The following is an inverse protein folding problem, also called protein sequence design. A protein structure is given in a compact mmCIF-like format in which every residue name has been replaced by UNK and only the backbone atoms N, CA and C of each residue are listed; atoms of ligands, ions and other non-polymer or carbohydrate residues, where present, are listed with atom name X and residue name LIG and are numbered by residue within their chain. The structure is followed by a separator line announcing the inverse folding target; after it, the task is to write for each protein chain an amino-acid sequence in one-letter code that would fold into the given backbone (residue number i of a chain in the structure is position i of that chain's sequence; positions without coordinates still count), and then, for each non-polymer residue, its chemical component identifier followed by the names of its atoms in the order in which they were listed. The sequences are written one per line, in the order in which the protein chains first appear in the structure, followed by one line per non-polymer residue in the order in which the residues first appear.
data_IF_560190174097
#
_entry.id   IF_560190174097
#
_cell.length_a   1.000
_cell.length_b   1.000
_cell.length_c   1.000
_cell.angle_alpha   90.00
_cell.angle_beta   90.00
_cell.angle_gamma   90.00
#
_symmetry.space_group_name_H-M   'P 1'
#
loop_
_entity.id
_entity.type
_entity.pdbx_description
1 polymer ?
#
# COMPACT_ATOMS: atom_id res chain seq x y z
N UNK A 1 37.59 -20.89 -14.41
CA UNK A 1 36.38 -20.29 -14.72
C UNK A 1 35.66 -19.74 -12.94
N UNK A 2 36.03 -19.03 -12.15
CA UNK A 2 35.89 -19.09 -10.60
C UNK A 2 35.67 -17.63 -10.05
N UNK A 3 35.49 -16.27 -11.00
CA UNK A 3 35.29 -14.93 -10.76
C UNK A 3 33.60 -14.74 -10.66
N UNK A 4 32.59 -15.28 -11.34
CA UNK A 4 31.45 -15.19 -11.31
C UNK A 4 30.50 -14.73 -10.21
N UNK A 5 30.86 -16.50 -9.56
CA UNK A 5 30.08 -16.73 -8.46
C UNK A 5 30.58 -15.50 -6.95
N UNK A 6 31.54 -14.93 -7.04
CA UNK A 6 32.48 -14.13 -6.03
C UNK A 6 31.72 -12.67 -5.94
N UNK A 7 32.03 -12.06 -7.58
CA UNK A 7 31.36 -11.25 -7.63
C UNK A 7 29.53 -10.82 -7.41
N UNK A 8 28.83 -12.09 -7.38
CA UNK A 8 27.66 -12.33 -6.98
C UNK A 8 27.43 -12.44 -5.79
N UNK A 9 27.93 -12.89 -4.73
CA UNK A 9 28.45 -13.01 -3.49
C UNK A 9 28.39 -11.57 -3.19
N UNK A 10 29.42 -11.35 -3.40
CA UNK A 10 29.58 -9.89 -3.08
C UNK A 10 28.48 -8.59 -3.21
N UNK A 11 27.98 -8.62 -4.37
CA UNK A 11 27.03 -7.52 -4.91
C UNK A 11 25.80 -7.69 -3.60
N UNK A 12 25.55 -8.85 -3.44
CA UNK A 12 24.46 -9.46 -2.30
C UNK A 12 24.83 -9.00 -1.64
N UNK A 13 25.90 -9.32 -0.50
CA UNK A 13 26.45 -8.81 0.28
C UNK A 13 26.36 -7.08 0.49
N UNK A 14 27.11 -6.46 -0.59
CA UNK A 14 27.03 -5.01 -0.18
C UNK A 14 25.52 -4.66 -0.60
N UNK A 15 24.89 -4.97 -1.29
CA UNK A 15 22.94 -4.87 -1.32
C UNK A 15 22.15 -4.83 0.25
N UNK A 16 22.75 -5.74 1.03
CA UNK A 16 22.20 -6.30 2.20
C UNK A 16 22.50 -5.68 3.14
N UNK A 17 23.97 -5.27 2.99
CA UNK A 17 24.53 -4.17 4.16
C UNK A 17 23.33 -2.62 3.67
N UNK A 18 23.42 -2.43 2.61
CA UNK A 18 22.66 -1.16 1.85
C UNK A 18 21.01 -0.94 2.63
N UNK A 19 20.85 -2.59 2.59
CA UNK A 19 19.39 -2.46 3.08
C UNK A 19 19.43 -2.91 4.36
N UNK A 20 20.50 -3.24 4.96
CA UNK A 20 20.08 -3.03 6.46
C UNK A 20 20.85 -1.50 7.06
N UNK A 21 21.13 -1.04 6.50
CA UNK A 21 21.07 0.64 6.75
C UNK A 21 19.49 1.24 6.95
N UNK A 22 19.58 1.29 8.60
CA UNK A 22 18.34 1.97 8.95
C UNK A 22 17.69 3.12 8.31
N UNK A 23 18.67 4.09 7.21
CA UNK A 23 18.10 5.06 7.11
C UNK A 23 17.12 4.56 5.97
N UNK A 24 17.16 3.26 5.06
CA UNK A 24 16.58 3.52 4.05
C UNK A 24 15.61 2.07 4.29
N UNK A 25 15.40 1.80 5.89
CA UNK A 25 14.54 0.77 5.94
C UNK A 25 13.03 1.48 6.10
N UNK A 26 12.71 2.68 6.57
CA UNK A 26 11.66 3.45 6.57
C UNK A 26 11.04 3.34 5.26
N UNK A 27 11.88 4.12 4.30
CA UNK A 27 11.36 4.12 3.21
C UNK A 27 11.15 2.64 2.25
N UNK A 28 11.86 1.76 2.75
CA UNK A 28 11.07 0.51 1.96
C UNK A 28 10.32 -0.29 2.88
N UNK A 29 9.94 0.18 3.94
CA UNK A 29 8.54 -0.34 4.82
C UNK A 29 7.35 0.51 4.18
N UNK A 30 7.96 1.73 4.01
CA UNK A 30 6.38 2.75 3.20
C UNK A 30 5.92 2.19 1.92
N UNK A 31 7.22 1.74 0.73
CA UNK A 31 6.41 0.89 -0.43
C UNK A 31 6.56 -0.33 -0.17
N UNK A 32 6.89 -1.39 0.41
CA UNK A 32 6.46 -2.21 0.78
C UNK A 32 5.17 -2.75 0.97
N UNK A 33 4.92 -1.18 2.17
CA UNK A 33 4.00 -1.48 2.77
C UNK A 33 2.35 -0.80 1.60
N UNK A 34 2.64 0.37 0.83
CA UNK A 34 2.07 0.66 -0.40
C UNK A 34 1.69 -0.62 -1.14
N UNK A 35 2.80 -1.07 -1.54
CA UNK A 35 2.52 -2.40 -2.67
C UNK A 35 1.35 -3.64 -2.07
N UNK A 36 1.86 -3.96 -0.96
CA UNK A 36 0.87 -4.56 -0.06
C UNK A 36 -0.19 -4.70 -0.22
N UNK A 37 -0.51 -3.03 0.18
CA UNK A 37 -1.86 -2.22 0.40
C UNK A 37 -2.61 -2.52 -0.89
N UNK A 38 -2.13 -2.13 -2.40
CA UNK A 38 -2.44 -2.30 -3.58
C UNK A 38 -3.15 -3.51 -3.50
N UNK A 39 -2.52 -4.63 -3.65
CA UNK A 39 -2.62 -6.46 -3.74
C UNK A 39 -3.65 -6.73 -3.20
N UNK A 40 -3.69 -6.25 -1.75
CA UNK A 40 -4.63 -6.95 -0.54
C UNK A 40 -5.95 -6.48 -0.98
N UNK A 41 -6.00 -5.38 -1.13
CA UNK A 41 -7.12 -4.27 -1.40
C UNK A 41 -8.01 -4.78 -2.87
N UNK A 42 -7.20 -5.28 -3.77
CA UNK A 42 -7.64 -6.15 -5.27
C UNK A 42 -7.97 -7.61 -5.03
N UNK A 43 -7.22 -8.47 -4.08
CA UNK A 43 -7.33 -9.29 -3.79
C UNK A 43 -8.87 -9.33 -2.87
N UNK A 44 -9.26 -8.56 -2.15
CA UNK A 44 -10.82 -8.37 -1.77
C UNK A 44 -11.87 -7.99 -2.54
N UNK A 45 -11.37 -6.51 -3.18
CA UNK A 45 -12.50 -6.18 -3.76
C UNK A 45 -12.80 -6.75 -5.55
N UNK A 46 -11.87 -6.95 -5.71
CA UNK A 46 -12.01 -7.83 -7.27
C UNK A 46 -13.10 -8.84 -7.30
N UNK A 47 -12.82 -9.78 -6.22
CA UNK A 47 -14.66 -10.63 -6.46
C UNK A 47 -15.51 -10.34 -5.81
N UNK A 48 -15.67 -9.09 -4.99
CA UNK A 48 -16.77 -8.80 -4.75
C UNK A 48 -17.58 -7.79 -5.96
N UNK A 49 -16.63 -6.97 -6.38
CA UNK A 49 -17.33 -6.38 -7.32
C UNK A 49 -17.76 -7.29 -8.73
N UNK A 50 -17.02 -8.36 -8.96
CA UNK A 50 -17.42 -9.20 -10.05
C UNK A 50 -18.69 -10.13 -9.36
N UNK A 51 -19.12 -10.37 -8.04
CA UNK A 51 -20.26 -11.09 -8.20
C UNK A 51 -21.03 -9.63 -7.80
N UNK A 52 -21.42 -8.90 -7.58
CA UNK A 52 -22.07 -7.57 -7.61
C UNK A 52 -22.37 -7.36 -8.99
N UNK A 53 -21.31 -7.21 -9.92
CA UNK A 53 -21.50 -6.65 -11.52
C UNK A 53 -21.86 -7.81 -12.00
N UNK A 54 -21.83 -9.03 -12.16
CA UNK A 54 -22.30 -10.16 -12.71
C UNK A 54 -23.90 -10.45 -12.09
N UNK A 55 -24.13 -10.49 -11.12
CA UNK A 55 -25.59 -10.54 -10.33
C UNK A 55 -26.52 -9.83 -10.62
N UNK A 56 -26.24 -8.25 -10.37
CA UNK A 56 -26.87 -7.32 -10.23
C UNK A 56 -27.09 -6.35 -11.09
N UNK A 57 -26.13 -6.39 -12.05
CA UNK A 57 -25.88 -5.38 -13.48
C UNK A 57 -26.25 -5.77 -14.69
N UNK A 58 -27.08 -5.25 -15.14
CA UNK A 58 -27.30 -5.50 -16.63
C UNK A 58 -26.34 -4.71 -18.03
N UNK A 59 -25.95 -5.23 -18.80
CA UNK A 59 -25.26 -4.32 -19.68
C UNK A 59 -24.00 -5.06 -20.39
N UNK A 60 -23.24 -4.60 -21.50
CA UNK A 60 -22.21 -5.40 -22.26
C UNK A 60 -21.49 -5.67 -21.18
N UNK A 61 -20.86 -6.65 -21.09
CA UNK A 61 -19.45 -7.35 -20.82
C UNK A 61 -18.41 -6.46 -20.60
N UNK A 62 -18.04 -5.77 -21.59
CA UNK A 62 -16.84 -4.34 -21.46
C UNK A 62 -17.58 -3.69 -20.28
N UNK A 63 -18.88 -2.98 -20.15
CA UNK A 63 -18.91 -1.80 -19.10
C UNK A 63 -19.00 -3.09 -17.65
N UNK A 64 -19.27 -4.60 -17.48
CA UNK A 64 -19.17 -4.60 -16.80
C UNK A 64 -17.35 -4.75 -16.22
N UNK A 65 -16.76 -5.20 -17.06
CA UNK A 65 -15.27 -5.30 -16.73
C UNK A 65 -14.34 -4.01 -16.17
N UNK A 66 -15.18 -3.02 -16.68
CA UNK A 66 -14.69 -1.72 -17.06
C UNK A 66 -15.11 -0.90 -15.05
N UNK A 67 -16.27 -1.63 -14.95
CA UNK A 67 -17.13 -0.83 -13.43
C UNK A 67 -15.87 -1.56 -12.37
N UNK A 68 -16.39 -3.10 -12.36
CA UNK A 68 -15.03 -3.89 -11.70
C UNK A 68 -13.91 -3.65 -11.61
N UNK A 69 -12.83 -3.17 -12.57
CA UNK A 69 -11.93 -2.71 -12.33
C UNK A 69 -11.52 -1.44 -11.81
N UNK A 70 -12.46 -0.01 -12.00
CA UNK A 70 -12.92 0.31 -11.65
C UNK A 70 -12.71 1.02 -10.40
N UNK A 71 -13.89 0.30 -9.68
CA UNK A 71 -14.36 -0.61 -8.10
C UNK A 71 -13.36 -0.88 -7.66
N UNK A 72 -12.13 -2.23 -8.03
CA UNK A 72 -11.42 -2.65 -7.59
C UNK A 72 -9.59 -1.58 -7.89
N UNK A 73 -9.44 -0.69 -8.75
CA UNK A 73 -8.83 0.08 -8.69
C UNK A 73 -9.10 1.13 -7.45
N UNK A 74 -10.11 2.22 -7.74
CA UNK A 74 -9.61 2.66 -6.48
C UNK A 74 -10.11 2.58 -5.12
N UNK A 75 -10.76 0.97 -4.71
CA UNK A 75 -10.00 0.43 -3.17
C UNK A 75 -8.65 0.39 -3.02
N UNK A 76 -8.12 -0.26 -4.16
CA UNK A 76 -6.58 -0.63 -4.07
C UNK A 76 -5.55 0.02 -3.62
N UNK A 77 -6.07 2.05 -4.70
CA UNK A 77 -5.68 3.06 -4.43
C UNK A 77 -5.58 3.67 -3.27
N UNK A 78 -6.79 3.59 -2.80
CA UNK A 78 -7.11 4.16 -1.15
C UNK A 78 -6.29 3.20 -0.14
N UNK A 79 -6.47 2.22 -0.21
CA UNK A 79 -5.86 0.91 0.62
C UNK A 79 -4.35 0.80 0.47
N UNK A 80 -3.64 1.57 -0.35
CA UNK A 80 -2.21 1.69 -1.00
C UNK A 80 -1.50 3.11 -0.40
N UNK A 81 -2.47 4.26 -0.34
CA UNK A 81 -2.40 5.38 -0.11
C UNK A 81 -2.54 5.60 1.51
N UNK A 82 -3.39 5.15 2.11
CA UNK A 82 -3.57 4.72 3.97
C UNK A 82 -2.21 4.25 4.36
N UNK A 83 -1.79 3.21 4.04
CA UNK A 83 -0.73 2.91 4.31
C UNK A 83 0.76 3.22 4.06
N UNK A 84 0.37 4.22 2.89
CA UNK A 84 1.91 4.55 2.51
C UNK A 84 1.94 6.22 3.58
N UNK A 85 1.10 6.69 3.73
CA UNK A 85 1.00 7.96 4.39
C UNK A 85 0.80 7.79 6.07
N UNK A 86 0.23 6.77 5.94
CA UNK A 86 0.83 6.66 7.89
C UNK A 86 1.75 5.82 7.98
N UNK A 87 2.62 5.42 7.16
CA UNK A 87 4.26 4.42 7.20
C UNK A 87 4.67 5.89 7.79
N UNK A 88 4.60 6.57 6.24
CA UNK A 88 5.31 8.06 6.22
C UNK A 88 5.36 9.00 7.36
N UNK A 89 3.91 8.73 8.08
CA UNK A 89 4.29 10.01 8.96
C UNK A 89 5.08 9.23 10.44
N UNK A 90 4.52 8.24 10.59
CA UNK A 90 4.80 7.33 11.33
C UNK A 90 6.76 7.78 11.40
N UNK A 91 7.26 7.30 10.25
CA UNK A 91 8.94 7.39 10.06
C UNK A 91 9.06 9.15 9.98
N UNK A 92 8.48 10.23 9.40
CA UNK A 92 8.72 11.48 9.91
C UNK A 92 8.50 12.38 11.11
N UNK A 93 7.33 11.31 11.86
CA UNK A 93 7.38 11.86 13.61
C UNK A 93 8.83 11.18 13.97
N UNK A 94 8.98 9.72 14.23
CA UNK A 94 10.11 9.36 14.80
C UNK A 94 11.71 9.59 14.35
N UNK A 95 11.42 10.36 13.31
CA UNK A 95 12.85 11.07 12.93
C UNK A 95 12.96 12.54 13.11
N UNK A 96 11.86 13.25 13.27
CA UNK A 96 11.91 14.47 14.15
C UNK A 96 12.14 14.62 15.43
N UNK A 97 11.38 13.36 16.48
CA UNK A 97 11.53 13.57 18.20
C UNK A 97 12.53 12.46 18.38
N UNK A 98 13.06 11.77 17.39
CA UNK A 98 14.28 10.37 18.10
C UNK A 98 13.55 9.79 18.67
N UNK A 99 12.37 9.63 19.00
CA UNK A 99 11.47 8.51 20.16
C UNK A 99 10.42 8.06 19.15
N UNK A 100 10.15 7.01 19.44
CA UNK A 100 8.68 6.32 19.34
C UNK A 100 7.60 6.49 20.59
N UNK A 101 6.77 7.85 20.18
CA UNK A 101 5.24 8.11 21.00
C UNK A 101 4.14 7.72 20.66
N UNK A 102 3.13 6.65 21.42
CA UNK A 102 2.08 6.19 21.13
C UNK A 102 1.11 7.26 20.29
N UNK A 103 1.27 8.30 21.00
CA UNK A 103 0.36 9.35 19.74
C UNK A 103 0.92 9.82 18.57
N UNK A 104 2.22 9.25 18.02
CA UNK A 104 2.40 9.42 16.28
C UNK A 104 1.39 7.98 15.97
N UNK A 105 1.49 7.42 16.74
CA UNK A 105 0.44 6.35 15.58
C UNK A 105 -0.95 6.75 15.53
N UNK A 106 -1.99 7.50 16.62
CA UNK A 106 -2.67 8.05 16.64
C UNK A 106 -2.91 9.38 15.58
N UNK A 107 -2.34 10.34 15.41
CA UNK A 107 -2.07 11.44 14.31
C UNK A 107 -1.78 11.03 13.39
N UNK A 108 -0.93 9.71 13.07
CA UNK A 108 -1.15 9.24 11.92
C UNK A 108 -2.08 8.78 11.43
N UNK A 109 -2.43 7.78 11.92
CA UNK A 109 -3.74 6.87 11.61
C UNK A 109 -5.20 8.30 11.35
N UNK A 110 -5.29 9.17 12.19
CA UNK A 110 -6.22 10.34 12.11
C UNK A 110 -6.06 10.99 10.79
N UNK A 111 -4.89 11.62 10.19
CA UNK A 111 -4.42 12.44 9.13
C UNK A 111 -4.40 11.18 8.14
N UNK A 112 -4.17 10.25 8.19
CA UNK A 112 -3.96 9.40 7.03
C UNK A 112 -5.88 8.83 6.46
N UNK A 113 -6.41 8.40 7.60
CA UNK A 113 -7.79 8.23 7.43
C UNK A 113 -8.86 9.11 6.75
N UNK A 114 -8.47 10.63 7.47
CA UNK A 114 -9.07 11.75 6.59
C UNK A 114 -8.64 12.42 5.13
N UNK A 115 -7.46 12.06 5.27
CA UNK A 115 -6.83 12.41 3.39
C UNK A 115 -7.21 11.50 2.82
N UNK A 116 -7.32 9.72 3.09
CA UNK A 116 -8.10 9.19 1.82
C UNK A 116 -9.48 8.51 1.92
N UNK A 117 -9.78 8.56 3.10
CA UNK A 117 -11.79 8.47 2.89
C UNK A 117 -12.18 9.32 3.47
N UNK A 118 -11.64 10.49 3.83
CA UNK A 118 -12.63 11.80 3.46
C UNK A 118 -14.07 12.06 2.74
N UNK A 119 -14.06 11.56 1.39
CA UNK A 119 -14.43 11.66 0.63
C UNK A 119 -15.65 10.67 0.72
N UNK A 120 -16.95 11.20 0.75
CA UNK A 120 -18.31 10.00 0.61
C UNK A 120 -18.16 9.48 -0.65
N UNK A 121 -18.01 8.19 -0.90
CA UNK A 121 -18.31 7.54 -2.04
C UNK A 121 -18.63 5.82 -1.66
N UNK A 122 -18.98 5.15 -2.40
CA UNK A 122 -19.53 4.47 -1.83
C UNK A 122 -18.71 3.16 -1.76
N UNK A 123 -17.58 3.09 -2.23
CA UNK A 123 -16.19 2.55 -2.13
C UNK A 123 -15.35 2.72 -0.56
N UNK A 124 -15.45 3.53 -0.72
CA UNK A 124 -15.02 4.46 1.00
C UNK A 124 -16.00 3.54 1.99
N UNK A 125 -17.14 3.55 1.93
CA UNK A 125 -18.03 3.40 2.97
C UNK A 125 -17.86 1.85 2.99
N UNK A 126 -17.06 0.65 2.12
CA UNK A 126 -16.69 -0.75 2.07
C UNK A 126 -15.51 -1.03 2.08
N UNK A 127 -14.71 0.10 3.41
CA UNK A 127 -13.42 -0.26 3.80
C UNK A 127 -13.57 -0.99 5.13
#
# INVERSE_FOLDING_TARGET
MAGGGDSLRALLRAANALLQQRRYHAALAVIKGFRNGAVYGAKIRAPHALVMTFLFKSGSLREKLKSIAQATYAHSRNLAYFVFTYKGLLAAQSRLQGKKIPFHSFLAACIGGWLVFGDNNPINSQV
#
